data_IF_129598249978
#
_entry.id   IF_129598249978
#
_cell.length_a   1.000
_cell.length_b   1.000
_cell.length_c   1.000
_cell.angle_alpha   90.00
_cell.angle_beta   90.00
_cell.angle_gamma   90.00
#
_symmetry.space_group_name_H-M   'P 1'
#
loop_
_entity.id
_entity.type
_entity.pdbx_description
1 polymer ?
#
# COMPACT_ATOMS: atom_id res chain seq x y z
N UNK A 1 -2.24 34.16 15.95
CA UNK A 1 -2.95 33.18 15.16
C UNK A 1 -2.59 31.77 14.83
N UNK A 2 -3.47 30.82 15.76
CA UNK A 2 -3.21 29.53 15.84
C UNK A 2 -2.64 28.86 14.79
N UNK A 3 -1.44 28.14 14.26
CA UNK A 3 -1.14 27.84 13.62
C UNK A 3 -1.82 26.29 13.63
N UNK A 4 -2.77 25.82 13.04
CA UNK A 4 -3.42 24.43 12.72
C UNK A 4 -2.53 23.98 11.68
N UNK A 5 -1.09 23.34 11.97
CA UNK A 5 -1.02 22.47 11.27
C UNK A 5 -1.56 21.24 10.61
N UNK A 6 -2.22 21.53 9.68
CA UNK A 6 -3.53 20.31 8.89
C UNK A 6 -2.42 19.07 8.68
N UNK A 7 -2.02 18.28 9.75
CA UNK A 7 -1.36 17.00 9.24
C UNK A 7 -1.97 16.24 8.54
N UNK A 8 -1.61 16.33 6.96
CA UNK A 8 -2.08 15.69 6.30
C UNK A 8 -1.18 13.90 6.03
N UNK A 9 -1.77 13.47 6.81
CA UNK A 9 -1.37 11.97 7.08
C UNK A 9 -1.05 11.31 5.61
N UNK A 10 -1.74 11.60 4.64
CA UNK A 10 -1.01 11.46 3.42
C UNK A 10 -0.37 11.31 2.77
N UNK A 11 0.38 12.60 3.39
CA UNK A 11 2.06 13.36 2.73
C UNK A 11 3.09 12.87 3.76
N UNK A 12 3.13 11.71 4.59
CA UNK A 12 4.29 11.10 4.72
C UNK A 12 4.63 10.29 4.09
N UNK A 13 5.78 9.81 3.03
CA UNK A 13 5.98 8.93 2.08
C UNK A 13 6.40 7.87 3.22
N UNK A 14 5.61 6.91 2.61
CA UNK A 14 6.61 5.93 3.20
C UNK A 14 7.55 4.96 3.10
N UNK A 15 8.55 4.69 4.15
CA UNK A 15 10.21 4.73 4.24
C UNK A 15 10.74 3.32 2.19
N UNK A 16 11.53 3.89 2.01
CA UNK A 16 11.79 3.06 1.17
C UNK A 16 12.21 1.45 1.99
N UNK A 17 12.76 1.46 2.74
CA UNK A 17 12.88 0.24 3.36
C UNK A 17 11.52 -0.97 3.05
N UNK A 18 10.22 -0.47 3.11
CA UNK A 18 9.25 -0.87 2.42
C UNK A 18 9.31 -1.36 1.11
N UNK A 19 10.34 -1.10 0.29
CA UNK A 19 10.01 -2.17 -0.93
C UNK A 19 11.21 -3.32 -0.65
N UNK A 20 10.08 -4.54 -1.63
CA UNK A 20 10.18 -5.77 -1.83
C UNK A 20 9.25 -6.18 -0.10
N UNK A 21 9.03 -5.31 0.43
CA UNK A 21 8.30 -6.07 1.48
C UNK A 21 6.44 -6.74 0.71
N UNK A 22 6.16 -7.50 1.97
CA UNK A 22 4.42 -7.94 1.48
C UNK A 22 3.68 -7.14 1.77
N UNK A 23 2.75 -6.84 1.16
CA UNK A 23 1.57 -5.76 1.81
C UNK A 23 0.07 -6.40 1.59
N UNK A 24 -0.61 -6.47 2.61
CA UNK A 24 -1.78 -7.04 2.64
C UNK A 24 -3.28 -5.77 2.58
N UNK A 25 -3.37 -6.00 1.31
CA UNK A 25 -4.59 -5.44 0.55
C UNK A 25 -6.42 -5.69 1.80
N UNK A 26 -6.57 -4.45 1.61
CA UNK A 26 -7.98 -4.27 2.50
C UNK A 26 -9.28 -4.84 0.76
N UNK A 27 -8.73 -5.13 -0.19
CA UNK A 27 -9.51 -5.33 -1.30
C UNK A 27 -9.23 -6.90 -1.08
N UNK A 28 -10.98 -7.30 -1.09
CA UNK A 28 -10.68 -9.19 -1.47
C UNK A 28 -10.26 -9.14 -2.56
N UNK A 29 -9.67 -10.57 -3.38
CA UNK A 29 -10.48 -10.82 -4.53
C UNK A 29 -11.73 -11.78 -4.75
N UNK A 30 -12.23 -11.78 -5.66
CA UNK A 30 -13.28 -12.47 -5.48
C UNK A 30 -13.78 -13.94 -5.54
N UNK A 31 -12.29 -14.34 -4.90
CA UNK A 31 -12.44 -15.81 -4.17
C UNK A 31 -12.37 -15.90 -2.71
N UNK A 32 -12.64 -14.70 -2.12
CA UNK A 32 -13.22 -14.36 -0.86
C UNK A 32 -11.70 -14.60 -0.29
N UNK A 33 -10.56 -14.72 -0.73
CA UNK A 33 -9.04 -15.14 0.10
C UNK A 33 -9.11 -13.57 0.52
N UNK A 34 -7.62 -13.88 0.94
CA UNK A 34 -6.31 -12.37 1.33
C UNK A 34 -5.59 -11.74 0.03
N UNK A 35 -5.58 -10.95 -0.45
CA UNK A 35 -4.76 -10.12 -1.80
C UNK A 35 -3.25 -9.66 -0.94
N UNK A 36 -2.31 -10.50 -1.35
CA UNK A 36 -1.19 -10.27 -0.91
C UNK A 36 -0.26 -9.80 -1.95
N UNK A 37 0.19 -8.67 -2.30
CA UNK A 37 1.11 -8.55 -3.41
C UNK A 37 2.73 -8.08 -2.76
N UNK A 38 3.79 -7.74 -2.91
CA UNK A 38 5.11 -7.07 -2.73
C UNK A 38 4.97 -5.76 -3.80
N UNK A 39 5.63 -5.05 -2.57
CA UNK A 39 5.65 -3.30 -2.72
C UNK A 39 7.06 -3.53 -3.81
N UNK A 40 7.13 -2.26 -4.52
CA UNK A 40 7.43 -2.16 -5.70
C UNK A 40 7.97 -0.56 -6.13
N UNK A 41 7.65 -0.21 -5.38
CA UNK A 41 7.75 1.64 -5.36
C UNK A 41 7.22 2.59 -4.08
N UNK A 42 7.35 3.33 -3.43
CA UNK A 42 6.83 4.09 -2.38
C UNK A 42 6.42 5.91 -3.02
N UNK A 43 5.00 6.44 -2.39
CA UNK A 43 5.22 7.66 -2.70
C UNK A 43 4.77 8.25 -1.41
N UNK A 44 4.33 9.43 -1.54
CA UNK A 44 3.34 10.32 -0.07
C UNK A 44 1.60 9.50 -0.70
N UNK A 45 2.04 9.02 0.93
CA UNK A 45 0.08 8.26 0.76
C UNK A 45 0.24 7.03 -0.02
N UNK A 46 0.86 6.15 -0.68
CA UNK A 46 0.66 5.09 -1.55
C UNK A 46 1.94 4.39 -1.80
N UNK A 47 1.95 3.08 -2.19
CA UNK A 47 2.69 1.78 -2.47
C UNK A 47 2.60 1.46 -3.69
N UNK A 48 3.13 1.12 -4.43
CA UNK A 48 3.02 0.29 -5.67
C UNK A 48 3.17 -0.83 -5.51
N UNK A 49 2.00 -1.68 -5.77
CA UNK A 49 2.27 -3.20 -5.37
C UNK A 49 2.03 -4.02 -6.58
N UNK A 50 3.15 -5.29 -6.75
CA UNK A 50 2.67 -6.46 -7.56
C UNK A 50 2.19 -7.36 -6.88
N UNK A 51 0.79 -7.47 -7.27
CA UNK A 51 0.05 -8.42 -7.31
C UNK A 51 0.16 -10.37 -7.82
N UNK A 52 -0.35 -11.03 -6.88
CA UNK A 52 -0.29 -12.79 -7.23
C UNK A 52 -0.56 -12.76 -8.74
N UNK A 53 -0.31 -13.89 -9.68
CA UNK A 53 -0.70 -13.94 -10.92
C UNK A 53 -2.42 -14.46 -10.76
N UNK A 54 -3.07 -14.27 -11.36
CA UNK A 54 -4.66 -13.95 -11.62
C UNK A 54 -5.39 -12.93 -10.54
N UNK A 55 -4.39 -12.02 -10.35
CA UNK A 55 -5.16 -10.25 -10.36
C UNK A 55 -5.31 -9.55 -11.85
N UNK A 56 -6.38 -8.95 -11.89
CA UNK A 56 -6.75 -8.30 -12.83
C UNK A 56 -5.68 -7.27 -13.53
N UNK A 57 -5.35 -6.60 -12.61
CA UNK A 57 -4.09 -5.56 -12.57
C UNK A 57 -2.17 -6.08 -11.76
N UNK A 58 -1.49 -6.57 -12.95
CA UNK A 58 -0.70 -7.25 -12.29
C UNK A 58 0.36 -5.88 -11.52
N UNK A 59 0.19 -4.95 -11.65
CA UNK A 59 0.83 -3.75 -10.55
C UNK A 59 -0.26 -2.76 -10.37
N UNK A 60 -0.71 -2.29 -9.16
CA UNK A 60 -1.25 -1.02 -8.81
C UNK A 60 -0.77 -0.41 -8.16
N UNK A 61 -1.28 0.93 -7.72
CA UNK A 61 -0.89 1.68 -6.95
C UNK A 61 -1.68 1.79 -5.63
N UNK A 62 -1.73 1.39 -4.52
CA UNK A 62 -2.33 1.53 -3.36
C UNK A 62 -2.05 2.36 -2.68
N UNK A 63 -3.22 3.48 -1.64
CA UNK A 63 -3.28 4.18 -0.78
C UNK A 63 -2.63 3.24 0.62
N UNK A 64 -1.86 4.01 1.14
CA UNK A 64 -1.64 3.14 2.23
C UNK A 64 -2.52 2.92 3.68
N UNK A 65 -3.49 3.79 4.00
CA UNK A 65 -4.81 3.21 4.26
C UNK A 65 -5.43 2.05 3.56
N UNK A 66 -5.38 1.55 2.57
CA UNK A 66 -6.42 0.34 2.26
C UNK A 66 -5.14 -1.00 1.87
N UNK A 67 -4.25 -1.11 3.23
CA UNK A 67 -3.71 -2.54 3.24
C UNK A 67 -2.99 -2.34 4.55
N UNK A 68 -2.18 -3.06 4.80
CA UNK A 68 -0.89 -3.12 5.92
C UNK A 68 0.26 -3.46 5.58
N UNK A 69 1.71 -3.37 5.99
CA UNK A 69 2.44 -3.66 5.73
C UNK A 69 3.00 -4.37 6.74
N UNK A 70 3.17 -6.15 6.15
CA UNK A 70 3.28 -6.80 6.98
C UNK A 70 4.46 -7.31 7.57
N UNK A 71 4.79 -7.42 8.78
CA UNK A 71 5.83 -7.92 9.44
C UNK A 71 6.55 -9.14 9.06
N UNK A 72 7.50 -9.35 8.15
CA UNK A 72 8.13 -10.23 8.18
C UNK A 72 8.97 -10.99 9.17
#
# INVERSE_FOLDING_TARGET
>A
MRNIKIYDRYAECPDDAWIGRRWHSTRKPDSGGELIGVIMAVRPGAVRVRWPPGWPVPDSWEATDRGTLMKT
#
